data_IF_189856805239
#
_entry.id   IF_189856805239
#
_cell.length_a   1.000
_cell.length_b   1.000
_cell.length_c   1.000
_cell.angle_alpha   90.00
_cell.angle_beta   90.00
_cell.angle_gamma   90.00
#
_symmetry.space_group_name_H-M   'P 1'
#
loop_
_entity.id
_entity.type
_entity.pdbx_description
1 polymer ?
#
# COMPACT_ATOMS: atom_id res chain seq x y z
N UNK A 1 -4.55 -58.45 49.83
CA UNK A 1 -5.82 -58.11 48.75
C UNK A 1 -5.90 -56.97 48.08
N UNK A 2 -6.08 -56.97 46.43
CA UNK A 2 -6.58 -56.20 45.59
C UNK A 2 -5.85 -55.16 44.94
N UNK A 3 -4.90 -55.16 44.28
CA UNK A 3 -4.86 -55.00 42.87
C UNK A 3 -6.49 -54.40 42.26
N UNK A 4 -6.20 -53.26 41.78
CA UNK A 4 -6.68 -52.76 40.35
C UNK A 4 -5.97 -51.94 39.70
N UNK A 5 -6.02 -52.07 38.15
CA UNK A 5 -4.83 -52.37 37.02
C UNK A 5 -5.88 -50.54 36.34
N UNK A 6 -4.39 -50.49 35.58
CA UNK A 6 -5.04 -49.92 34.13
C UNK A 6 -5.15 -48.11 34.17
N UNK A 7 -4.31 -47.50 33.38
CA UNK A 7 -3.87 -46.70 32.34
C UNK A 7 -5.28 -45.65 32.06
N UNK A 8 -5.07 -44.91 31.63
CA UNK A 8 -5.31 -43.22 30.97
C UNK A 8 -3.95 -42.15 30.72
N UNK A 9 -3.33 -42.68 29.89
CA UNK A 9 -2.87 -41.50 28.76
C UNK A 9 -2.76 -41.54 27.26
N UNK A 10 -3.71 -41.29 26.21
CA UNK A 10 -3.48 -41.27 25.08
C UNK A 10 -5.30 -40.83 24.70
N UNK A 11 -5.29 -39.73 24.26
CA UNK A 11 -4.76 -39.38 22.77
C UNK A 11 -4.25 -38.13 22.67
N UNK A 12 -3.86 -37.36 21.72
CA UNK A 12 -3.28 -36.33 20.93
C UNK A 12 -4.65 -36.12 20.20
N UNK A 13 -5.10 -34.59 20.19
CA UNK A 13 -5.97 -34.20 18.80
C UNK A 13 -5.83 -32.77 19.01
N UNK A 14 -4.56 -32.57 18.49
CA UNK A 14 -4.65 -30.83 17.93
C UNK A 14 -5.56 -30.69 16.72
N UNK A 15 -6.72 -30.05 17.60
CA UNK A 15 -7.25 -28.80 16.41
C UNK A 15 -6.35 -28.09 15.78
N UNK A 16 -5.81 -28.48 14.88
CA UNK A 16 -5.89 -27.04 13.91
C UNK A 16 -6.65 -26.70 13.26
N UNK A 17 -6.74 -25.30 13.56
CA UNK A 17 -7.88 -23.94 12.98
C UNK A 17 -8.22 -24.41 11.51
N UNK A 18 -9.06 -24.71 11.23
CA UNK A 18 -9.64 -24.68 9.65
C UNK A 18 -10.13 -22.80 9.70
N UNK A 19 -8.74 -22.18 9.44
CA UNK A 19 -9.12 -20.56 9.02
C UNK A 19 -9.55 -20.72 7.86
N UNK A 20 -10.94 -20.91 7.15
CA UNK A 20 -11.83 -20.49 6.16
C UNK A 20 -11.06 -19.06 6.02
N UNK A 21 -10.64 -18.94 4.83
CA UNK A 21 -9.73 -17.96 3.85
C UNK A 21 -11.19 -17.26 3.74
N UNK A 22 -11.69 -16.11 3.86
CA UNK A 22 -12.88 -15.32 4.05
C UNK A 22 -12.23 -14.47 2.67
N UNK A 23 -12.75 -14.89 1.77
CA UNK A 23 -13.16 -13.90 0.23
C UNK A 23 -13.88 -12.62 0.26
N UNK A 24 -12.83 -11.69 0.19
CA UNK A 24 -13.43 -10.12 0.41
C UNK A 24 -14.14 -9.98 -0.56
N UNK A 25 -15.20 -9.84 -1.06
CA UNK A 25 -15.71 -9.95 -1.52
C UNK A 25 -15.59 -8.09 -2.25
N UNK A 26 -15.15 -7.43 -3.31
CA UNK A 26 -15.81 -5.73 -3.28
C UNK A 26 -16.69 -5.72 -4.38
N UNK A 27 -17.61 -5.12 -4.14
CA UNK A 27 -18.82 -4.65 -4.89
C UNK A 27 -18.27 -3.62 -5.49
N UNK A 28 -17.84 -3.53 -6.93
CA UNK A 28 -17.60 -2.12 -7.23
C UNK A 28 -18.30 -1.83 -8.48
N UNK A 29 -19.67 -0.99 -7.69
CA UNK A 29 -20.31 -0.17 -9.47
C UNK A 29 -19.88 0.66 -10.11
N UNK A 30 -19.71 1.09 -11.31
CA UNK A 30 -19.70 2.49 -11.76
C UNK A 30 -19.22 1.58 -13.37
N UNK A 31 -19.92 1.28 -14.43
CA UNK A 31 -20.11 2.67 -15.02
C UNK A 31 -19.73 3.23 -16.22
N UNK A 32 -19.97 2.70 -17.51
CA UNK A 32 -19.43 2.56 -18.95
C UNK A 32 -18.81 3.86 -19.23
N UNK A 33 -17.59 3.41 -19.90
CA UNK A 33 -17.44 3.45 -21.50
C UNK A 33 -15.79 3.31 -21.87
N UNK A 34 -16.02 2.07 -22.76
CA UNK A 34 -15.06 1.14 -24.12
C UNK A 34 -13.68 1.39 -23.65
N UNK A 35 -13.32 0.11 -23.48
CA UNK A 35 -12.27 -0.63 -24.27
C UNK A 35 -11.81 -1.95 -23.65
N UNK A 36 -12.28 -3.33 -23.86
CA UNK A 36 -11.75 -3.82 -22.79
C UNK A 36 -10.74 -4.00 -21.56
N UNK A 37 -11.56 -3.87 -20.50
CA UNK A 37 -11.07 -3.96 -19.32
C UNK A 37 -10.27 -6.04 -18.52
N UNK A 38 -9.99 -6.49 -19.16
CA UNK A 38 -9.05 -7.85 -18.63
C UNK A 38 -8.10 -7.61 -17.83
N UNK A 39 -8.99 -6.86 -16.52
CA UNK A 39 -8.23 -6.74 -15.02
C UNK A 39 -7.53 -8.29 -15.44
N UNK A 40 -6.16 -8.69 -15.74
CA UNK A 40 -4.95 -9.53 -15.20
C UNK A 40 -5.06 -9.86 -13.68
N UNK A 41 -5.73 -10.60 -13.35
CA UNK A 41 -5.63 -10.81 -11.97
C UNK A 41 -4.20 -11.42 -11.42
N UNK A 42 -3.35 -10.83 -11.39
CA UNK A 42 -1.45 -11.03 -12.10
C UNK A 42 -1.66 -11.90 -9.65
N UNK A 43 -1.53 -12.99 -9.97
CA UNK A 43 -1.26 -13.84 -8.88
C UNK A 43 -0.08 -13.06 -7.88
N UNK A 44 -0.18 -12.62 -6.88
CA UNK A 44 0.65 -11.52 -6.04
C UNK A 44 1.78 -12.45 -5.63
N UNK A 45 3.00 -12.32 -5.93
CA UNK A 45 4.01 -13.20 -5.23
C UNK A 45 4.73 -12.64 -4.02
N UNK A 46 4.88 -13.12 -2.82
CA UNK A 46 5.60 -12.43 -1.79
C UNK A 46 7.26 -13.12 -2.32
N UNK A 47 7.64 -12.02 -0.85
CA UNK A 47 8.93 -12.56 -0.63
C UNK A 47 9.58 -13.80 -0.40
N UNK A 48 10.80 -14.10 -1.17
CA UNK A 48 11.23 -15.38 -0.94
C UNK A 48 11.69 -15.49 0.27
N UNK A 49 12.36 -15.14 1.24
CA UNK A 49 12.29 -15.26 2.33
C UNK A 49 11.69 -15.59 3.23
N UNK A 50 12.25 -16.77 3.83
CA UNK A 50 11.29 -17.27 5.23
C UNK A 50 10.86 -16.36 6.03
N UNK A 51 9.61 -16.23 6.20
CA UNK A 51 8.90 -15.71 7.13
C UNK A 51 8.56 -13.97 7.25
N UNK A 52 8.61 -13.77 5.48
CA UNK A 52 8.84 -12.53 4.98
C UNK A 52 7.16 -12.42 4.09
N UNK A 53 6.25 -12.04 4.77
CA UNK A 53 5.16 -11.49 4.11
C UNK A 53 4.71 -10.25 3.10
N UNK A 54 6.08 -9.65 2.80
CA UNK A 54 6.10 -8.40 2.23
C UNK A 54 5.89 -8.82 0.65
N UNK A 55 5.13 -7.79 0.10
CA UNK A 55 4.98 -8.11 -1.74
C UNK A 55 6.31 -8.17 -2.25
N UNK A 56 6.77 -9.30 -2.97
CA UNK A 56 7.94 -9.49 -3.95
C UNK A 56 8.05 -8.58 -4.98
N UNK A 57 9.14 -7.96 -5.39
CA UNK A 57 9.45 -6.99 -6.50
C UNK A 57 9.86 -7.93 -7.25
N UNK A 58 11.02 -7.05 -8.06
CA UNK A 58 11.71 -7.84 -8.90
C UNK A 58 12.48 -8.86 -8.25
N UNK A 59 12.72 -9.57 -8.90
CA UNK A 59 13.72 -10.99 -8.15
C UNK A 59 13.41 -11.78 -7.11
N UNK A 60 11.95 -11.41 -7.16
CA UNK A 60 11.34 -12.65 -5.65
C UNK A 60 11.71 -11.77 -4.40
N UNK A 61 12.02 -10.86 -4.11
CA UNK A 61 12.44 -10.09 -2.67
C UNK A 61 11.66 -8.93 -2.90
N UNK A 62 11.31 -8.63 -1.26
CA UNK A 62 10.67 -7.12 -1.27
C UNK A 62 11.68 -6.13 -1.34
N UNK A 63 11.31 -4.84 -1.13
CA UNK A 63 12.06 -3.80 -1.03
C UNK A 63 13.36 -3.79 -0.07
N UNK A 64 12.57 -4.27 1.38
CA UNK A 64 13.51 -4.36 2.32
C UNK A 64 15.01 -5.30 2.33
N UNK A 65 14.25 -6.47 1.23
CA UNK A 65 15.52 -7.90 1.42
C UNK A 65 16.14 -7.50 -0.09
N UNK A 66 16.18 -6.40 -0.60
CA UNK A 66 17.07 -6.65 -2.00
C UNK A 66 16.36 -6.47 -3.19
N UNK A 67 14.47 -6.41 -2.99
CA UNK A 67 13.86 -6.45 -4.30
C UNK A 67 13.70 -5.18 -4.90
N UNK A 68 13.61 -5.13 -6.39
CA UNK A 68 13.66 -3.77 -7.13
C UNK A 68 14.92 -3.42 -7.44
N UNK A 69 14.71 -2.27 -8.58
CA UNK A 69 15.75 -1.78 -8.71
C UNK A 69 16.76 -0.94 -8.10
N UNK A 70 17.73 -0.88 -8.02
CA UNK A 70 18.60 0.52 -7.41
C UNK A 70 19.24 1.40 -8.45
N UNK A 71 19.56 2.74 -7.72
CA UNK A 71 19.93 3.80 -8.35
C UNK A 71 21.22 3.47 -8.99
N UNK A 72 21.21 3.95 -10.43
CA UNK A 72 22.30 3.05 -11.74
C UNK A 72 23.25 4.38 -11.03
N UNK A 73 23.82 5.61 -9.91
CA UNK A 73 24.17 6.07 -9.40
C UNK A 73 25.61 5.48 -8.61
N UNK A 74 26.57 5.29 -8.79
CA UNK A 74 28.41 5.34 -8.32
C UNK A 74 27.78 5.01 -6.90
N UNK A 75 27.52 4.50 -5.74
CA UNK A 75 27.52 4.46 -4.16
C UNK A 75 26.14 4.80 -4.00
N UNK A 76 25.44 4.83 -4.92
CA UNK A 76 23.83 4.77 -4.32
C UNK A 76 22.74 3.92 -3.91
N UNK A 77 22.72 3.06 -2.57
CA UNK A 77 21.81 2.15 -1.97
C UNK A 77 20.36 2.76 -2.14
N UNK A 78 19.80 4.12 -2.66
CA UNK A 78 18.33 4.19 -2.78
C UNK A 78 17.66 3.24 -4.05
N UNK A 79 16.49 3.11 -3.92
CA UNK A 79 15.61 2.46 -4.79
C UNK A 79 15.35 3.53 -6.11
N UNK A 80 15.96 2.94 -7.03
CA UNK A 80 15.29 3.50 -8.24
C UNK A 80 13.89 3.49 -8.83
N UNK A 81 13.34 4.83 -8.83
CA UNK A 81 11.61 5.02 -8.79
C UNK A 81 11.34 5.02 -10.82
N UNK A 82 12.23 5.87 -11.78
CA UNK A 82 12.11 5.98 -12.67
C UNK A 82 13.36 5.97 -13.41
N UNK A 83 14.32 5.57 -14.75
CA UNK A 83 15.28 6.29 -15.75
C UNK A 83 16.42 5.19 -14.92
N UNK A 84 15.58 4.10 -13.98
CA UNK A 84 16.85 3.72 -13.15
C UNK A 84 17.63 4.35 -12.22
N UNK A 85 17.09 5.84 -11.65
CA UNK A 85 17.39 6.35 -11.26
C UNK A 85 16.47 6.97 -9.35
N UNK A 86 16.88 7.10 -8.74
CA UNK A 86 16.37 7.53 -7.00
C UNK A 86 15.98 9.04 -7.12
N UNK A 87 14.52 9.26 -6.63
CA UNK A 87 14.31 10.42 -6.71
C UNK A 87 15.22 11.85 -6.33
N UNK A 88 16.57 12.03 -5.62
CA UNK A 88 17.30 12.56 -5.57
C UNK A 88 18.40 12.77 -6.53
N UNK A 89 18.36 11.54 -7.16
CA UNK A 89 19.46 11.92 -8.94
C UNK A 89 18.81 11.74 -10.08
N UNK A 90 17.26 12.15 -10.25
CA UNK A 90 16.69 12.27 -10.97
C UNK A 90 15.92 11.14 -11.67
N UNK A 91 15.65 10.49 -10.28
CA UNK A 91 14.09 9.66 -9.92
C UNK A 91 12.67 10.13 -9.84
N UNK A 92 11.94 9.99 -11.74
CA UNK A 92 10.61 10.87 -11.54
C UNK A 92 10.34 12.22 -11.70
N UNK A 93 9.09 12.29 -12.06
CA UNK A 93 8.89 14.24 -12.79
C UNK A 93 9.37 15.00 -11.93
N UNK A 94 9.56 16.15 -12.40
CA UNK A 94 10.26 17.74 -11.58
C UNK A 94 9.47 18.33 -11.30
N UNK A 95 9.02 19.34 -11.06
CA UNK A 95 8.05 20.56 -10.64
C UNK A 95 8.20 20.97 -12.08
N UNK A 96 6.57 21.24 -12.40
CA UNK A 96 6.62 22.16 -13.70
C UNK A 96 6.74 23.47 -13.63
N UNK A 97 6.98 24.16 -12.50
CA UNK A 97 7.29 25.51 -12.31
C UNK A 97 8.91 25.87 -12.86
N UNK A 98 8.82 26.85 -13.42
CA UNK A 98 10.49 27.06 -13.89
C UNK A 98 11.51 27.68 -12.75
N UNK A 99 12.57 26.68 -12.45
CA UNK A 99 13.18 27.22 -11.65
C UNK A 99 13.36 26.13 -10.14
N UNK A 100 12.00 25.31 -10.43
CA UNK A 100 11.94 24.32 -9.29
C UNK A 100 12.90 23.07 -9.39
N UNK A 101 13.67 22.59 -8.50
CA UNK A 101 14.54 21.78 -8.57
C UNK A 101 13.67 20.57 -7.86
N UNK A 102 12.62 20.73 -7.21
CA UNK A 102 11.96 19.41 -6.38
C UNK A 102 10.81 18.75 -7.07
N UNK A 103 10.87 17.43 -6.30
CA UNK A 103 10.29 16.25 -6.89
C UNK A 103 8.48 16.73 -7.33
N UNK A 104 7.82 16.66 -8.47
CA UNK A 104 6.29 16.94 -8.20
C UNK A 104 5.89 15.61 -7.78
N UNK A 105 4.85 16.02 -6.77
CA UNK A 105 3.88 14.99 -6.06
C UNK A 105 2.70 14.73 -7.06
N UNK A 106 1.48 15.86 -7.22
CA UNK A 106 0.51 15.92 -7.84
C UNK A 106 0.17 17.24 -8.74
N UNK A 107 -0.55 16.89 -10.20
CA UNK A 107 -0.59 17.75 -10.89
C UNK A 107 0.45 18.65 -11.49
N UNK A 108 1.83 17.73 -11.58
CA UNK A 108 3.01 18.71 -11.88
C UNK A 108 3.48 19.17 -11.28
N UNK A 109 2.96 19.59 -9.84
CA UNK A 109 3.98 20.48 -8.93
C UNK A 109 4.73 19.84 -7.99
N UNK A 110 5.26 20.26 -7.07
CA UNK A 110 5.95 20.25 -6.27
C UNK A 110 5.22 20.41 -4.80
N UNK A 111 5.44 19.71 -3.24
CA UNK A 111 4.65 20.16 -2.26
C UNK A 111 4.44 21.64 -1.84
N UNK A 112 5.08 22.88 -2.32
CA UNK A 112 5.22 23.82 -1.68
C UNK A 112 4.53 24.71 -2.97
N UNK A 113 4.49 23.93 -4.46
CA UNK A 113 3.61 24.86 -5.16
C UNK A 113 2.20 24.08 -5.82
N UNK A 114 1.66 23.82 -4.81
CA UNK A 114 0.38 22.79 -5.04
C UNK A 114 0.00 21.71 -5.04
N UNK A 115 1.39 20.74 -5.19
CA UNK A 115 1.34 19.69 -5.33
C UNK A 115 0.80 18.68 -3.84
N UNK A 116 0.66 19.30 -2.98
CA UNK A 116 -0.02 18.88 -1.87
C UNK A 116 -1.74 19.14 -1.70
N UNK A 117 -2.03 17.44 -0.92
CA UNK A 117 -3.55 17.39 -1.05
C UNK A 117 -3.97 18.47 0.49
N UNK A 118 -5.43 19.17 -0.19
CA UNK A 118 -5.88 20.02 0.62
C UNK A 118 -7.16 19.10 1.28
N UNK A 119 -7.52 19.80 2.69
CA UNK A 119 -9.09 18.63 3.07
C UNK A 119 -9.85 19.48 2.05
N UNK A 120 -11.12 18.43 1.97
CA UNK A 120 -12.42 18.88 1.32
C UNK A 120 -13.05 19.88 1.68
N UNK A 121 -13.32 20.36 3.13
CA UNK A 121 -13.67 21.66 3.25
C UNK A 121 -13.26 23.02 2.67
N UNK A 122 -14.30 23.81 2.72
CA UNK A 122 -13.88 25.30 2.11
C UNK A 122 -12.87 26.17 2.93
N UNK A 123 -11.55 26.41 2.54
CA UNK A 123 -10.89 27.48 3.25
C UNK A 123 -9.75 26.39 3.77
N UNK A 124 -9.75 25.18 4.18
CA UNK A 124 -8.96 24.23 4.97
C UNK A 124 -7.65 24.11 4.38
N UNK A 125 -6.65 24.68 4.52
CA UNK A 125 -5.08 24.58 4.57
C UNK A 125 -4.35 22.75 5.14
N UNK A 126 -5.39 22.63 6.03
CA UNK A 126 -4.46 21.27 6.34
C UNK A 126 -4.82 20.19 5.43
N UNK A 127 -3.75 19.33 5.59
CA UNK A 127 -3.67 18.43 5.12
C UNK A 127 -4.88 17.21 5.13
N UNK A 128 -5.45 16.35 4.55
CA UNK A 128 -6.47 15.36 4.37
C UNK A 128 -6.42 13.80 5.43
N UNK A 129 -6.84 13.11 6.02
CA UNK A 129 -6.54 11.85 6.38
C UNK A 129 -7.18 10.93 5.68
N UNK A 130 -8.79 10.44 5.82
CA UNK A 130 -9.39 9.46 5.70
C UNK A 130 -10.61 10.40 4.41
N UNK A 131 -11.49 9.68 3.57
CA UNK A 131 -12.00 10.57 3.15
C UNK A 131 -12.31 12.01 2.72
N UNK A 132 -10.93 12.25 2.53
CA UNK A 132 -10.48 13.65 2.07
C UNK A 132 -10.60 14.82 3.18
N UNK A 133 -10.56 14.69 4.41
CA UNK A 133 -11.03 15.72 5.47
C UNK A 133 -9.99 15.48 6.72
N UNK A 134 -9.53 16.77 7.18
CA UNK A 134 -8.75 16.87 8.14
C UNK A 134 -8.53 15.98 9.38
N UNK A 135 -8.09 15.87 10.76
CA UNK A 135 -8.39 15.47 12.00
C UNK A 135 -9.76 16.34 12.62
N UNK A 136 -10.09 17.48 11.92
CA UNK A 136 -10.59 18.15 12.56
C UNK A 136 -11.61 18.25 11.75
N UNK A 137 -11.69 17.87 10.24
CA UNK A 137 -13.16 17.85 9.97
C UNK A 137 -13.51 16.06 9.33
N UNK A 138 -12.70 15.47 9.79
CA UNK A 138 -12.72 14.26 10.05
C UNK A 138 -13.35 13.72 11.22
N UNK A 139 -15.02 14.38 11.38
CA UNK A 139 -15.82 13.27 12.56
C UNK A 139 -16.94 13.45 11.79
N UNK A 140 -16.79 11.99 11.46
CA UNK A 140 -18.03 11.45 10.97
C UNK A 140 -19.09 11.69 10.71
N UNK A 141 -19.52 12.53 9.60
CA UNK A 141 -21.00 12.62 8.82
C UNK A 141 -21.89 12.59 9.84
N UNK A 142 -22.20 14.01 10.93
CA UNK A 142 -23.64 13.91 11.34
C UNK A 142 -24.08 15.10 9.46
N UNK A 143 -24.56 13.81 8.76
CA UNK A 143 -25.79 13.93 8.17
C UNK A 143 -26.75 15.38 8.17
N UNK A 144 -25.87 16.39 8.23
CA UNK A 144 -27.44 17.49 8.05
C UNK A 144 -26.40 18.83 7.18
N UNK A 145 -27.59 18.57 5.96
CA UNK A 145 -27.38 20.01 4.79
C UNK A 145 -27.32 19.75 4.14
N UNK A 146 -28.06 19.33 2.93
CA UNK A 146 -29.41 20.42 3.03
C UNK A 146 -30.63 20.18 2.83
N UNK A 147 -31.20 21.02 3.21
CA UNK A 147 -32.95 21.33 2.63
C UNK A 147 -33.31 20.86 1.39
#
# INVERSE_FOLDING_TARGET
SNEIFVTNVLDANTTVGSQQLQLAKRDQSCRDRGNSCEKRVQKIKFCEIDSCLKRAKTGGLCIAHGGGSRCSNEGCCKHAVTLGRCISHGGGKRCAIAGCGNASRKQGVCWSHGGKLLCKYEGCAKGPKLGGLCWSHNKSHVANSDQ
#
